data_IF_612059830080
#
_entry.id   IF_612059830080
#
_cell.length_a   1.000
_cell.length_b   1.000
_cell.length_c   1.000
_cell.angle_alpha   90.00
_cell.angle_beta   90.00
_cell.angle_gamma   90.00
#
_symmetry.space_group_name_H-M   'P 1'
#
loop_
_entity.id
_entity.type
_entity.pdbx_description
1 polymer ?
#
# COMPACT_ATOMS: atom_id res chain seq x y z
N UNK A 1 -12.34 6.76 33.17
CA UNK A 1 -11.67 6.30 31.89
C UNK A 1 -11.55 6.94 30.82
N UNK A 2 -10.59 7.41 30.10
CA UNK A 2 -10.14 8.12 28.86
C UNK A 2 -11.28 7.80 27.27
N UNK A 3 -11.13 6.10 27.70
CA UNK A 3 -11.88 5.61 26.38
C UNK A 3 -13.05 4.43 26.46
N UNK A 4 -14.34 5.44 26.20
CA UNK A 4 -16.10 4.65 26.94
C UNK A 4 -15.68 3.63 26.10
N UNK A 5 -16.74 2.14 26.95
CA UNK A 5 -16.87 0.33 26.48
C UNK A 5 -18.03 0.83 25.77
N UNK A 6 -18.86 1.74 25.85
CA UNK A 6 -19.97 1.18 24.81
C UNK A 6 -20.35 1.98 23.39
N UNK A 7 -19.24 2.17 23.09
CA UNK A 7 -18.92 3.04 21.73
C UNK A 7 -17.86 2.33 20.86
N UNK A 8 -18.51 1.87 19.36
CA UNK A 8 -17.74 1.79 18.46
C UNK A 8 -17.50 2.84 17.39
N UNK A 9 -16.39 2.99 17.42
CA UNK A 9 -15.48 4.09 16.57
C UNK A 9 -14.82 3.28 15.49
N UNK A 10 -15.36 3.86 14.12
CA UNK A 10 -14.57 3.20 12.96
C UNK A 10 -14.45 3.73 12.16
N UNK A 11 -13.17 3.74 11.68
CA UNK A 11 -12.23 4.18 10.78
C UNK A 11 -11.74 3.64 9.35
N UNK A 12 -11.73 4.02 8.03
CA UNK A 12 -10.73 3.22 7.28
C UNK A 12 -9.24 4.77 7.26
N UNK A 13 -8.72 3.47 6.86
CA UNK A 13 -7.36 4.03 6.95
C UNK A 13 -6.89 3.72 5.40
N UNK A 14 -6.27 4.76 4.26
CA UNK A 14 -5.98 4.58 3.01
C UNK A 14 -4.89 5.80 2.78
N UNK A 15 -4.64 5.47 1.85
CA UNK A 15 -3.47 6.39 1.11
C UNK A 15 -1.78 5.75 2.14
N UNK A 16 -2.14 3.94 1.72
CA UNK A 16 -0.69 3.26 2.68
C UNK A 16 0.41 3.83 1.11
N UNK A 17 1.50 3.37 1.90
CA UNK A 17 3.00 3.67 0.82
C UNK A 17 2.46 2.20 0.07
N UNK A 18 2.85 2.35 -0.94
CA UNK A 18 3.08 0.84 -2.22
C UNK A 18 4.42 0.48 -1.90
N UNK A 19 5.57 1.05 -1.44
CA UNK A 19 6.35 0.01 -0.93
C UNK A 19 7.06 0.52 0.49
N UNK A 20 8.12 -0.76 0.82
CA UNK A 20 8.70 -0.11 1.94
C UNK A 20 10.13 -0.83 2.00
N UNK A 21 11.01 0.01 2.48
CA UNK A 21 12.26 -0.03 2.75
C UNK A 21 12.41 -1.23 3.33
N UNK A 22 13.08 -2.47 2.72
CA UNK A 22 13.53 -3.47 3.83
C UNK A 22 15.18 -3.49 4.36
N UNK A 23 15.27 -3.12 5.68
CA UNK A 23 16.77 -2.94 6.19
C UNK A 23 17.18 -3.73 6.07
N UNK A 24 16.73 -5.42 5.90
CA UNK A 24 17.12 -6.92 5.81
C UNK A 24 17.93 -7.06 4.21
N UNK A 25 17.13 -6.61 3.34
CA UNK A 25 17.67 -6.75 1.69
C UNK A 25 17.99 -5.60 1.61
N UNK A 26 18.24 -4.60 2.43
CA UNK A 26 18.59 -3.24 1.36
C UNK A 26 18.29 -2.95 0.00
N UNK A 27 16.67 -2.92 -0.03
CA UNK A 27 15.91 -2.59 -1.25
C UNK A 27 14.58 -2.25 -0.80
N UNK A 28 13.65 -1.82 -2.14
CA UNK A 28 12.21 -1.24 -1.57
C UNK A 28 12.14 -2.72 -1.81
N UNK A 29 10.91 -3.12 -1.40
CA UNK A 29 9.77 -3.92 -1.46
C UNK A 29 8.37 -3.74 -1.40
N UNK A 30 7.79 -4.97 -1.80
CA UNK A 30 5.81 -4.16 -1.58
C UNK A 30 5.46 -4.32 -0.16
N UNK A 31 4.83 -3.07 -0.12
CA UNK A 31 4.60 -3.17 1.93
C UNK A 31 3.02 -3.93 1.68
N UNK A 32 2.58 -3.98 0.68
CA UNK A 32 0.97 -5.12 0.57
C UNK A 32 1.29 -6.23 -0.13
N UNK A 33 0.01 -6.70 -0.95
CA UNK A 33 0.53 -7.78 -2.04
C UNK A 33 0.82 -6.89 -3.45
N UNK A 34 1.69 -7.09 -4.25
CA UNK A 34 2.69 -6.63 -5.15
C UNK A 34 1.47 -6.52 -6.71
N UNK A 35 0.35 -7.08 -6.28
CA UNK A 35 -0.45 -6.93 -7.29
C UNK A 35 -1.61 -5.38 -6.93
N UNK A 36 -1.53 -4.93 -5.66
CA UNK A 36 -2.01 -3.69 -4.91
C UNK A 36 -1.78 -2.40 -5.81
N UNK A 37 -2.95 -1.74 -6.27
CA UNK A 37 -3.41 -0.68 -7.64
C UNK A 37 -1.99 0.62 -6.63
N UNK A 38 -1.69 1.50 -7.48
CA UNK A 38 -1.22 2.66 -7.73
C UNK A 38 -2.00 3.62 -7.54
N UNK A 39 -1.95 4.99 -6.93
CA UNK A 39 -3.03 6.01 -7.11
C UNK A 39 -2.50 6.62 -8.37
N UNK A 40 -3.00 7.41 -9.31
CA UNK A 40 -2.52 7.43 -10.68
C UNK A 40 -1.50 8.71 -10.84
N UNK A 41 -1.81 9.57 -9.73
CA UNK A 41 -0.72 10.83 -10.03
C UNK A 41 0.05 10.72 -9.32
N UNK A 42 0.79 9.42 -8.86
CA UNK A 42 1.58 9.04 -8.89
C UNK A 42 2.47 8.22 -9.64
N UNK A 43 2.02 7.57 -10.51
CA UNK A 43 2.40 6.78 -11.68
C UNK A 43 4.11 7.41 -12.27
N UNK A 44 4.23 8.44 -12.81
CA UNK A 44 5.02 8.84 -13.05
C UNK A 44 6.43 9.23 -12.31
N UNK A 45 5.97 8.54 -11.07
CA UNK A 45 6.92 8.72 -10.06
C UNK A 45 7.59 7.04 -9.81
N UNK A 46 6.85 6.02 -10.55
CA UNK A 46 7.70 4.58 -10.12
C UNK A 46 8.63 4.34 -9.75
N UNK A 47 9.55 4.95 -10.90
CA UNK A 47 10.75 4.72 -11.12
C UNK A 47 11.70 5.42 -10.47
N UNK A 48 11.33 6.73 -10.43
CA UNK A 48 12.38 8.05 -9.73
C UNK A 48 12.38 8.50 -8.12
N UNK A 49 11.22 7.76 -7.61
CA UNK A 49 11.12 8.16 -6.03
C UNK A 49 9.98 7.03 -5.48
N UNK A 50 10.38 6.19 -5.47
CA UNK A 50 9.52 5.07 -4.79
C UNK A 50 8.66 5.35 -3.70
N UNK A 51 9.67 5.69 -2.64
CA UNK A 51 9.17 6.24 -1.06
C UNK A 51 7.81 7.07 -1.25
N UNK A 52 7.43 7.84 -2.51
CA UNK A 52 6.69 8.63 -2.65
C UNK A 52 5.23 8.12 -2.78
N UNK A 53 4.81 6.72 -3.31
CA UNK A 53 3.79 5.98 -3.79
C UNK A 53 2.71 5.48 -3.24
N UNK A 54 1.93 6.15 -3.18
CA UNK A 54 0.62 5.84 -2.75
C UNK A 54 0.03 4.39 -3.10
N UNK A 55 -0.38 3.78 -2.42
CA UNK A 55 -1.27 2.40 -2.57
C UNK A 55 -2.59 2.82 -2.46
N UNK A 56 -3.79 2.03 -3.24
CA UNK A 56 -4.92 2.19 -3.40
C UNK A 56 -5.60 0.82 -2.50
N UNK A 57 -4.58 0.70 -1.52
CA UNK A 57 -4.98 0.08 -0.04
C UNK A 57 -5.55 0.31 0.91
N UNK A 58 -6.12 -0.53 1.63
CA UNK A 58 -7.73 0.26 2.64
C UNK A 58 -7.60 -0.41 3.66
N UNK A 59 -7.45 -0.26 4.93
CA UNK A 59 -7.96 -0.94 6.21
C UNK A 59 -9.34 -0.59 6.38
N UNK A 60 -10.16 -1.32 7.00
CA UNK A 60 -11.08 -1.59 8.05
C UNK A 60 -10.58 -1.42 9.37
N UNK A 61 -10.77 -0.09 10.43
CA UNK A 61 -10.25 -0.07 12.25
C UNK A 61 -11.79 0.28 12.72
N UNK A 62 -11.57 -0.70 13.86
CA UNK A 62 -12.50 -0.43 14.76
C UNK A 62 -11.73 -0.67 16.29
N UNK A 63 -11.62 0.74 17.19
CA UNK A 63 -11.16 0.52 18.29
C UNK A 63 -10.02 0.82 18.64
N UNK A 64 -9.13 0.99 17.36
CA UNK A 64 -7.54 0.54 17.10
C UNK A 64 -7.41 -1.15 16.96
N UNK A 65 -8.57 -1.73 16.65
CA UNK A 65 -8.16 -3.32 15.74
C UNK A 65 -8.68 -3.06 14.22
N UNK A 66 -7.62 -3.44 13.52
CA UNK A 66 -8.42 -4.07 12.10
C UNK A 66 -8.95 -5.36 12.48
N UNK A 67 -10.19 -5.10 11.32
CA UNK A 67 -11.28 -5.58 10.89
C UNK A 67 -11.32 -6.47 9.85
N UNK A 68 -10.37 -5.59 8.56
CA UNK A 68 -10.37 -6.24 7.52
C UNK A 68 -9.17 -5.36 6.94
N UNK A 69 -8.78 -5.42 5.71
CA UNK A 69 -7.81 -4.95 4.74
C UNK A 69 -8.26 -5.58 3.23
N UNK A 70 -8.27 -4.55 2.15
CA UNK A 70 -7.71 -5.12 0.89
C UNK A 70 -7.59 -4.02 0.17
N UNK A 71 -7.68 -3.95 -1.64
CA UNK A 71 -6.91 -3.34 -2.01
C UNK A 71 -7.71 -3.41 -3.60
N UNK A 72 -7.55 -2.15 -4.05
CA UNK A 72 -8.17 -1.97 -5.49
C UNK A 72 -6.90 -2.53 -6.54
N UNK A 73 -6.86 -3.54 -7.29
CA UNK A 73 -5.85 -4.49 -8.00
C UNK A 73 -5.24 -3.83 -9.00
N UNK A 74 -4.07 -3.50 -9.57
CA UNK A 74 -3.49 -3.73 -11.08
C UNK A 74 -4.33 -4.46 -12.25
N UNK A 75 -4.64 -3.76 -13.18
CA UNK A 75 -5.27 -4.55 -14.15
C UNK A 75 -4.99 -4.19 -15.50
N UNK A 76 -3.59 -3.48 -15.36
CA UNK A 76 -2.79 -2.87 -16.69
C UNK A 76 -1.48 -3.61 -16.40
N UNK A 77 -1.15 -4.03 -17.88
CA UNK A 77 -0.27 -5.21 -17.85
C UNK A 77 1.15 -4.46 -17.73
N UNK A 78 1.23 -3.36 -18.65
CA UNK A 78 2.09 -2.28 -18.67
C UNK A 78 2.40 -1.49 -17.07
N UNK A 79 1.49 -1.29 -16.42
CA UNK A 79 1.48 -1.05 -15.30
C UNK A 79 2.57 -1.54 -13.79
N UNK A 80 2.07 -2.87 -14.04
CA UNK A 80 2.16 -4.37 -13.26
C UNK A 80 3.70 -4.77 -13.65
N UNK A 81 4.37 -4.66 -15.14
CA UNK A 81 5.37 -4.93 -15.45
C UNK A 81 6.45 -3.88 -14.75
N UNK A 82 6.13 -2.50 -14.91
CA UNK A 82 6.57 -1.69 -14.29
C UNK A 82 6.86 -1.54 -12.80
N UNK A 83 5.90 -2.07 -11.78
CA UNK A 83 6.27 -3.22 -10.66
C UNK A 83 6.51 -3.17 -10.21
N UNK A 84 6.75 -4.94 -11.11
CA UNK A 84 7.62 -5.79 -10.76
C UNK A 84 9.24 -5.07 -11.27
N UNK A 85 10.05 -4.19 -12.15
CA UNK A 85 10.86 -3.72 -12.34
C UNK A 85 11.00 -3.00 -11.47
N UNK A 86 10.20 -1.79 -10.45
CA UNK A 86 10.99 -1.49 -9.53
C UNK A 86 11.16 -2.43 -8.16
N UNK A 87 10.44 -3.61 -7.83
CA UNK A 87 10.54 -4.60 -7.05
C UNK A 87 11.97 -5.28 -7.44
N UNK A 88 12.68 -5.26 -8.75
CA UNK A 88 13.59 -6.06 -9.01
C UNK A 88 13.79 -7.31 -9.57
N UNK A 89 12.23 -7.08 -9.72
CA UNK A 89 11.56 -8.49 -10.52
C UNK A 89 12.04 -8.24 -12.11
N UNK A 90 13.01 -8.49 -12.06
CA UNK A 90 13.25 -8.33 -13.81
C UNK A 90 13.07 -9.80 -14.45
N UNK A 91 12.79 -10.16 -15.92
CA UNK A 91 12.54 -11.49 -16.87
C UNK A 91 13.38 -12.75 -16.14
#
# INVERSE_FOLDING_TARGET
KLIPKDRWEFLWLTGFPLFEWSETEKRWVSAQHPFTGIIEEDLDKLESAPWELRSKGYDLVLNGVELGSGSIRIHRQDVQARVFRALGLSD
#
